data_IF_787494554775
#
_entry.id   IF_787494554775
#
_cell.length_a   1.000
_cell.length_b   1.000
_cell.length_c   1.000
_cell.angle_alpha   90.00
_cell.angle_beta   90.00
_cell.angle_gamma   90.00
#
_symmetry.space_group_name_H-M   'P 1'
#
loop_
_entity.id
_entity.type
_entity.pdbx_description
1 polymer ?
#
# COMPACT_ATOMS: atom_id res chain seq x y z
N UNK A 1 -13.89 -2.36 41.87
CA UNK A 1 -14.28 -2.03 41.05
C UNK A 1 -13.00 -1.05 40.29
N UNK A 2 -12.80 -1.22 39.63
CA UNK A 2 -11.00 -1.32 38.88
C UNK A 2 -11.23 -0.40 37.92
N UNK A 3 -10.26 0.26 37.50
CA UNK A 3 -10.04 1.38 36.86
C UNK A 3 -8.81 0.88 36.12
N UNK A 4 -9.06 0.19 34.26
CA UNK A 4 -7.85 -0.29 34.28
C UNK A 4 -7.19 1.18 33.22
N UNK A 5 -5.87 1.66 33.27
CA UNK A 5 -5.35 2.99 32.79
C UNK A 5 -5.21 3.14 31.02
N UNK A 6 -5.51 3.70 30.91
CA UNK A 6 -5.32 4.22 29.31
C UNK A 6 -3.91 4.41 29.16
N UNK A 7 -3.33 3.48 27.53
CA UNK A 7 -2.04 3.73 26.78
C UNK A 7 -1.84 4.50 26.64
N UNK A 8 -1.54 5.96 27.38
CA UNK A 8 -0.39 6.87 26.20
C UNK A 8 0.76 6.16 25.77
N UNK A 9 0.97 5.99 24.21
CA UNK A 9 2.12 6.24 23.86
C UNK A 9 2.86 7.15 23.68
N UNK A 10 4.01 7.08 25.19
CA UNK A 10 4.39 8.81 25.39
C UNK A 10 5.75 7.94 24.34
N UNK A 11 5.78 9.01 22.82
CA UNK A 11 6.76 8.98 22.33
C UNK A 11 8.13 9.72 23.14
N UNK A 12 8.94 9.23 23.61
CA UNK A 12 10.01 10.22 23.79
C UNK A 12 11.11 8.92 24.95
N UNK A 13 12.56 8.59 24.30
CA UNK A 13 13.59 8.39 25.21
C UNK A 13 14.10 6.87 24.39
N UNK A 14 15.07 6.78 23.46
CA UNK A 14 16.39 6.22 24.50
C UNK A 14 17.72 6.78 23.47
N UNK A 15 18.54 7.36 24.37
CA UNK A 15 19.70 7.45 23.80
C UNK A 15 21.05 6.20 23.96
N UNK A 16 21.71 6.26 23.05
CA UNK A 16 22.86 5.57 22.58
C UNK A 16 23.75 4.97 23.91
N UNK A 17 24.06 3.86 23.73
CA UNK A 17 25.39 3.25 24.16
C UNK A 17 26.09 2.76 23.39
N UNK A 18 26.98 2.36 22.97
CA UNK A 18 28.28 1.94 22.33
C UNK A 18 28.80 0.87 23.45
N UNK A 19 29.20 -0.37 22.86
CA UNK A 19 29.97 -1.07 23.76
C UNK A 19 30.70 -2.57 22.82
N UNK A 20 31.56 -3.02 23.10
CA UNK A 20 32.77 -3.53 22.12
C UNK A 20 32.83 -5.28 22.44
N UNK A 21 33.62 -5.77 21.52
CA UNK A 21 34.38 -7.05 21.62
C UNK A 21 34.29 -8.34 21.92
N UNK A 22 34.61 -9.34 21.48
CA UNK A 22 34.40 -10.78 21.81
C UNK A 22 34.95 -12.18 20.73
N UNK A 23 35.62 -11.67 20.14
CA UNK A 23 37.04 -13.38 19.37
C UNK A 23 35.67 -14.55 19.44
N UNK A 24 36.72 -15.00 17.73
CA UNK A 24 37.24 -16.30 17.59
C UNK A 24 36.52 -17.70 17.51
N UNK A 25 35.70 -18.14 16.48
CA UNK A 25 35.76 -19.67 16.14
C UNK A 25 36.21 -19.80 14.57
N UNK A 26 37.55 -20.47 14.15
CA UNK A 26 37.70 -21.02 12.72
C UNK A 26 36.71 -22.65 12.63
N UNK A 27 35.99 -22.50 11.66
CA UNK A 27 35.45 -24.20 11.48
C UNK A 27 35.70 -24.11 9.70
N UNK A 28 35.73 -25.28 9.19
CA UNK A 28 36.39 -25.60 7.79
C UNK A 28 35.45 -25.80 7.15
N UNK A 29 35.56 -25.94 5.51
CA UNK A 29 34.62 -26.32 4.33
C UNK A 29 34.02 -27.62 4.41
N UNK A 30 33.22 -27.50 4.06
CA UNK A 30 32.35 -28.29 3.42
C UNK A 30 31.49 -27.91 2.07
N UNK A 31 31.68 -28.18 0.60
CA UNK A 31 30.89 -28.03 -0.60
C UNK A 31 30.37 -29.15 -0.31
N UNK A 32 28.84 -28.58 -0.30
CA UNK A 32 27.80 -29.44 -1.11
C UNK A 32 27.10 -28.48 -2.02
N UNK A 33 27.61 -28.83 -2.95
CA UNK A 33 26.46 -28.94 -4.54
C UNK A 33 25.45 -29.74 -4.38
N UNK A 34 24.31 -29.36 -3.43
CA UNK A 34 22.39 -29.79 -3.77
C UNK A 34 21.97 -28.70 -4.97
N UNK A 35 21.21 -29.37 -5.68
CA UNK A 35 20.50 -28.98 -6.77
C UNK A 35 20.02 -27.67 -6.52
N UNK A 36 20.09 -26.46 -6.93
CA UNK A 36 19.33 -25.56 -6.22
C UNK A 36 17.65 -25.66 -6.97
N UNK A 37 17.40 -25.66 -5.42
CA UNK A 37 15.58 -24.68 -5.58
C UNK A 37 16.03 -23.98 -6.32
N UNK A 38 15.23 -23.69 -7.06
CA UNK A 38 14.66 -22.51 -7.91
C UNK A 38 13.45 -21.95 -7.14
N UNK A 39 14.33 -20.97 -6.26
CA UNK A 39 13.17 -20.12 -5.33
C UNK A 39 12.61 -19.67 -6.57
N UNK A 40 11.00 -19.62 -6.73
CA UNK A 40 10.24 -18.89 -7.61
C UNK A 40 10.49 -17.59 -7.35
N UNK A 41 10.88 -16.95 -7.82
CA UNK A 41 11.82 -15.41 -7.41
C UNK A 41 10.32 -14.76 -7.41
N UNK A 42 10.20 -14.10 -6.62
CA UNK A 42 9.18 -13.12 -5.51
C UNK A 42 8.65 -11.90 -6.80
N UNK A 43 7.52 -12.50 -6.88
CA UNK A 43 6.42 -10.93 -7.84
C UNK A 43 5.16 -11.10 -7.21
N UNK A 44 5.12 -9.54 -7.32
CA UNK A 44 3.65 -8.86 -7.00
C UNK A 44 2.78 -9.00 -7.96
N UNK A 45 2.89 -9.55 -8.91
CA UNK A 45 1.78 -10.20 -9.73
C UNK A 45 0.98 -11.23 -8.84
N UNK A 46 1.20 -11.90 -7.77
CA UNK A 46 0.31 -12.77 -7.17
C UNK A 46 -0.63 -12.23 -6.18
N UNK A 47 -0.11 -10.61 -6.00
CA UNK A 47 -1.15 -9.62 -4.92
C UNK A 47 -2.26 -9.47 -5.78
N UNK A 48 -1.65 -8.65 -7.07
CA UNK A 48 -2.59 -8.66 -8.33
C UNK A 48 -3.79 -9.51 -8.76
N UNK A 49 -3.03 -10.74 -8.65
CA UNK A 49 -4.26 -11.59 -9.42
C UNK A 49 -5.07 -12.06 -8.15
N UNK A 50 -4.36 -11.94 -6.86
CA UNK A 50 -5.58 -12.37 -5.23
C UNK A 50 -6.43 -11.30 -5.03
N UNK A 51 -6.12 -10.42 -5.26
CA UNK A 51 -6.83 -8.91 -5.31
C UNK A 51 -7.94 -8.89 -6.38
N UNK A 52 -7.51 -9.10 -7.25
CA UNK A 52 -8.90 -9.32 -8.74
C UNK A 52 -9.35 -10.73 -8.33
N UNK A 53 -9.27 -11.35 -8.01
CA UNK A 53 -10.03 -13.04 -7.65
C UNK A 53 -10.83 -12.53 -6.32
N UNK A 54 -10.04 -12.29 -5.22
CA UNK A 54 -10.73 -11.99 -3.53
C UNK A 54 -12.25 -10.79 -4.32
N UNK A 55 -12.05 -9.70 -4.86
CA UNK A 55 -12.96 -8.81 -4.97
C UNK A 55 -14.35 -9.54 -5.79
N UNK A 56 -14.29 -10.10 -7.32
CA UNK A 56 -14.94 -10.83 -7.39
C UNK A 56 -16.64 -11.87 -7.16
N UNK A 57 -16.38 -12.30 -5.51
CA UNK A 57 -16.62 -12.33 -4.67
C UNK A 57 -17.41 -11.39 -4.15
N UNK A 58 -17.21 -10.17 -4.22
CA UNK A 58 -17.91 -8.67 -3.27
C UNK A 58 -18.79 -8.17 -4.43
N UNK A 59 -18.23 -8.01 -5.46
CA UNK A 59 -18.61 -7.27 -6.76
C UNK A 59 -18.27 -7.78 -7.95
N UNK A 60 -18.89 -7.70 -8.97
CA UNK A 60 -18.29 -7.76 -10.41
C UNK A 60 -17.92 -6.72 -10.85
N UNK A 61 -16.65 -6.83 -11.60
CA UNK A 61 -15.74 -5.93 -12.16
C UNK A 61 -15.94 -5.58 -13.33
N UNK A 62 -15.81 -4.67 -14.25
CA UNK A 62 -15.70 -4.50 -15.51
C UNK A 62 -14.68 -3.08 -15.70
N UNK A 63 -13.88 -3.47 -17.20
CA UNK A 63 -12.65 -2.92 -17.66
C UNK A 63 -13.20 -1.74 -17.60
N UNK A 64 -12.48 -0.08 -17.13
CA UNK A 64 -12.30 1.05 -16.88
C UNK A 64 -11.82 1.63 -18.63
N UNK A 65 -12.34 2.76 -19.11
CA UNK A 65 -12.17 3.18 -20.05
C UNK A 65 -10.81 3.39 -20.39
N UNK A 66 -9.64 3.58 -19.70
CA UNK A 66 -8.32 3.95 -19.25
C UNK A 66 -7.67 2.62 -19.15
N UNK A 67 -8.47 1.58 -19.39
CA UNK A 67 -7.98 0.73 -19.87
C UNK A 67 -7.37 0.25 -21.29
N UNK A 68 -8.41 1.15 -22.06
CA UNK A 68 -8.04 1.15 -23.57
C UNK A 68 -6.58 1.64 -23.75
N UNK A 69 -6.38 3.02 -23.08
CA UNK A 69 -5.32 3.75 -23.46
C UNK A 69 -4.25 3.32 -22.09
N UNK A 70 -4.32 2.61 -21.24
CA UNK A 70 -3.10 2.13 -20.27
C UNK A 70 -3.17 0.67 -19.54
N UNK A 71 -2.25 0.09 -20.28
CA UNK A 71 -2.30 -1.67 -20.43
C UNK A 71 -0.54 -2.09 -20.31
N UNK A 72 0.23 -2.21 -21.45
CA UNK A 72 1.38 -2.87 -20.72
C UNK A 72 2.34 -1.71 -21.74
N UNK A 73 3.20 -1.63 -21.33
CA UNK A 73 4.12 -0.48 -21.96
C UNK A 73 5.55 -0.94 -21.48
N UNK A 74 6.78 -0.84 -22.28
CA UNK A 74 8.16 -0.81 -21.95
C UNK A 74 8.57 -0.10 -21.61
N UNK A 75 9.73 -0.09 -20.97
CA UNK A 75 10.40 1.03 -20.10
C UNK A 75 11.12 1.51 -21.33
N UNK A 76 11.65 2.78 -21.04
CA UNK A 76 12.70 3.82 -21.96
C UNK A 76 14.11 2.99 -21.67
N UNK A 77 14.29 1.99 -20.33
CA UNK A 77 15.34 1.94 -20.33
C UNK A 77 15.47 0.20 -21.14
N UNK A 78 14.63 -0.06 -21.48
CA UNK A 78 14.76 -1.32 -22.91
C UNK A 78 14.54 -2.31 -22.07
N UNK A 79 14.53 -2.34 -20.47
CA UNK A 79 14.04 -3.37 -19.66
C UNK A 79 13.56 -3.87 -18.46
N UNK A 80 12.98 -2.60 -18.44
CA UNK A 80 11.61 -2.54 -17.58
C UNK A 80 10.50 -2.81 -18.09
N UNK A 81 9.69 -3.63 -17.77
CA UNK A 81 8.02 -3.93 -18.42
C UNK A 81 7.18 -3.33 -16.85
N UNK A 82 5.89 -2.13 -17.62
CA UNK A 82 5.01 -1.93 -17.00
C UNK A 82 3.85 -2.77 -17.52
N UNK A 83 2.77 -2.49 -16.30
CA UNK A 83 2.07 -3.93 -16.71
C UNK A 83 0.80 -2.88 -15.57
N UNK A 84 -0.43 -2.12 -16.62
CA UNK A 84 -1.09 -1.34 -15.68
C UNK A 84 -2.73 -2.30 -16.27
N UNK A 85 -3.71 -2.01 -14.86
CA UNK A 85 -4.82 -2.46 -15.13
C UNK A 85 -5.95 -1.93 -14.22
N UNK A 86 -6.83 -1.21 -15.12
CA UNK A 86 -7.90 -0.78 -14.58
C UNK A 86 -9.87 -0.91 -14.69
N UNK A 87 -9.85 -1.34 -13.86
CA UNK A 87 -11.42 -1.72 -13.38
C UNK A 87 -12.50 -0.58 -12.51
N UNK A 88 -13.41 -0.71 -13.19
CA UNK A 88 -14.86 0.09 -12.42
C UNK A 88 -15.99 -0.93 -11.58
N UNK A 89 -16.83 -0.76 -10.75
CA UNK A 89 -17.60 -1.33 -10.06
C UNK A 89 -18.57 -0.16 -9.96
N UNK A 90 -19.70 -1.26 -9.07
CA UNK A 90 -21.20 -0.13 -8.57
C UNK A 90 -20.75 0.36 -7.60
N UNK A 91 -19.88 -0.36 -6.54
CA UNK A 91 -19.29 1.30 -5.23
C UNK A 91 -18.18 1.41 -5.61
N UNK A 92 -17.17 1.21 -6.60
CA UNK A 92 -15.77 1.36 -6.88
C UNK A 92 -15.73 2.45 -8.03
N UNK A 93 -14.83 3.58 -8.14
CA UNK A 93 -15.05 4.65 -9.10
C UNK A 93 -14.12 4.39 -10.05
N UNK A 94 -12.80 3.56 -9.15
CA UNK A 94 -11.69 2.89 -9.77
C UNK A 94 -10.55 1.76 -9.02
N UNK A 95 -10.83 1.27 -9.12
CA UNK A 95 -9.57 0.30 -8.97
C UNK A 95 -8.43 0.16 -10.17
N UNK A 96 -7.13 0.73 -9.65
CA UNK A 96 -5.89 0.32 -10.65
C UNK A 96 -4.95 -0.28 -9.80
N UNK A 97 -4.29 -0.79 -10.69
CA UNK A 97 -2.88 -1.09 -10.66
C UNK A 97 -1.68 -0.89 -11.38
N UNK A 98 -0.67 -0.07 -11.36
CA UNK A 98 0.65 -0.17 -11.70
C UNK A 98 1.51 -1.68 -10.77
N UNK A 99 1.87 -2.42 -12.12
CA UNK A 99 2.85 -2.94 -11.88
C UNK A 99 4.44 -2.69 -12.58
N UNK A 100 5.30 -2.64 -12.49
CA UNK A 100 6.74 -2.51 -12.69
C UNK A 100 7.71 -3.69 -12.60
N UNK A 101 8.25 -4.67 -13.65
CA UNK A 101 9.43 -5.61 -13.31
C UNK A 101 10.05 -5.00 -14.36
N UNK A 102 11.42 -5.20 -13.50
CA UNK A 102 13.07 -4.68 -14.28
C UNK A 102 13.99 -5.12 -13.52
N UNK A 103 15.25 -4.85 -13.82
CA UNK A 103 16.99 -6.19 -13.41
C UNK A 103 16.30 -6.03 -11.81
N UNK A 104 16.25 -6.68 -10.83
CA UNK A 104 16.35 -6.25 -9.78
C UNK A 104 15.73 -5.22 -8.65
N UNK A 105 14.85 -5.12 -9.87
CA UNK A 105 13.26 -4.22 -8.80
C UNK A 105 12.01 -4.81 -9.09
N UNK A 106 11.33 -4.49 -8.16
CA UNK A 106 9.86 -4.79 -8.64
C UNK A 106 8.60 -3.37 -8.24
N UNK A 107 7.73 -2.90 -8.71
CA UNK A 107 7.03 -1.91 -7.70
C UNK A 107 5.65 -2.66 -8.33
N UNK A 108 4.67 -1.85 -7.03
CA UNK A 108 3.10 -2.69 -7.05
C UNK A 108 2.68 -0.99 -6.22
N UNK A 109 1.49 -0.71 -7.27
CA UNK A 109 0.99 0.68 -6.77
C UNK A 109 -0.53 -0.15 -7.41
N UNK A 110 -1.04 -0.19 -6.21
CA UNK A 110 -2.70 -0.82 -6.25
C UNK A 110 -3.44 -0.06 -5.29
N UNK A 111 -4.07 0.32 -6.10
CA UNK A 111 -5.56 1.23 -4.83
C UNK A 111 -6.58 0.73 -5.78
N UNK A 112 -8.00 1.55 -4.52
CA UNK A 112 -9.32 1.18 -4.56
C UNK A 112 -10.14 2.56 -4.42
N UNK A 113 -10.34 2.98 -5.20
CA UNK A 113 -10.98 4.38 -4.89
C UNK A 113 -12.51 4.37 -5.19
N UNK A 114 -13.64 4.55 -3.84
CA UNK A 114 -15.03 4.47 -3.87
C UNK A 114 -15.74 5.33 -4.97
N UNK A 115 -17.15 5.06 -5.43
CA UNK A 115 -17.80 6.28 -5.62
C UNK A 115 -17.74 7.68 -4.84
N UNK A 116 -18.06 8.54 -4.87
CA UNK A 116 -18.41 9.64 -3.29
C UNK A 116 -19.91 9.85 -2.95
N UNK A 117 -20.29 8.69 -3.32
CA UNK A 117 -21.92 7.83 -2.57
C UNK A 117 -21.10 6.98 -1.08
N UNK A 118 -20.42 6.94 -1.48
CA UNK A 118 -19.51 5.68 -0.14
C UNK A 118 -18.67 6.43 -0.05
N UNK A 119 -18.60 6.78 1.18
CA UNK A 119 -17.22 7.46 2.39
C UNK A 119 -15.84 6.35 2.46
N UNK A 120 -15.97 5.38 1.92
CA UNK A 120 -15.01 4.50 2.12
C UNK A 120 -13.61 4.89 2.19
N UNK A 121 -13.14 4.57 3.18
CA UNK A 121 -11.45 4.29 3.12
C UNK A 121 -10.97 4.44 1.44
N UNK A 122 -9.38 4.77 1.08
CA UNK A 122 -9.25 4.29 0.07
C UNK A 122 -7.87 3.18 0.54
N UNK A 123 -8.55 1.97 -0.22
CA UNK A 123 -7.46 0.54 0.12
C UNK A 123 -5.76 1.15 -0.81
N UNK A 124 -5.00 0.88 -0.15
CA UNK A 124 -3.64 1.09 -1.13
C UNK A 124 -2.69 0.65 -1.05
N UNK A 125 -1.42 0.11 -1.80
CA UNK A 125 -0.73 -0.88 -1.76
C UNK A 125 0.18 -0.11 -2.76
N UNK A 126 1.32 -0.06 -1.84
CA UNK A 126 2.68 1.07 -2.16
C UNK A 126 3.83 0.27 -1.99
N UNK A 127 4.36 -0.53 -2.93
CA UNK A 127 5.54 -1.47 -2.62
C UNK A 127 6.70 -1.47 -3.89
N UNK A 128 7.62 -0.86 -3.36
CA UNK A 128 9.08 -0.60 -3.86
C UNK A 128 10.04 -1.88 -3.27
N UNK A 129 10.75 -2.44 -4.22
CA UNK A 129 11.35 -3.89 -3.88
C UNK A 129 12.76 -2.92 -4.65
N UNK A 130 14.05 -2.95 -4.35
CA UNK A 130 15.04 -2.98 -4.94
C UNK A 130 16.10 -4.42 -4.33
N UNK A 131 17.55 -4.51 -4.94
CA UNK A 131 18.21 -5.37 -4.66
C UNK A 131 18.27 -5.59 -2.66
N UNK A 132 18.31 -4.21 -2.31
CA UNK A 132 18.83 -4.58 -0.76
C UNK A 132 17.98 -4.14 -0.08
N UNK A 133 16.70 -3.17 -0.45
CA UNK A 133 15.46 -3.01 0.76
C UNK A 133 14.59 -3.34 -0.42
N UNK A 134 13.22 -3.43 0.62
CA UNK A 134 12.19 -2.96 0.42
C UNK A 134 11.60 -1.88 1.23
N UNK A 135 10.46 -0.93 0.67
CA UNK A 135 9.65 0.01 1.13
C UNK A 135 8.42 -0.18 0.59
N UNK A 136 7.72 0.06 2.06
CA UNK A 136 6.05 -0.61 2.02
C UNK A 136 5.28 0.01 2.67
N UNK A 137 4.03 1.10 1.79
CA UNK A 137 3.26 1.59 2.12
C UNK A 137 1.88 0.92 2.00
N UNK A 138 1.29 0.19 3.37
CA UNK A 138 -0.20 -0.84 3.22
C UNK A 138 -0.98 0.15 3.86
N UNK A 139 -1.84 0.03 3.36
CA UNK A 139 -3.11 1.36 4.48
C UNK A 139 -4.50 1.10 3.61
N UNK A 140 -5.51 1.58 4.41
CA UNK A 140 -6.99 1.78 4.47
C UNK A 140 -6.90 3.14 4.44
N UNK A 141 -6.80 4.27 3.23
CA UNK A 141 -6.47 5.54 3.64
C UNK A 141 -7.56 6.32 4.06
N UNK A 142 -7.66 7.05 5.10
CA UNK A 142 -8.53 7.64 5.41
C UNK A 142 -9.25 9.07 4.41
N UNK A 143 -10.50 8.74 3.99
CA UNK A 143 -11.06 9.85 3.20
C UNK A 143 -11.22 11.41 4.45
N UNK A 144 -11.33 10.83 5.44
CA UNK A 144 -11.53 12.38 6.24
C UNK A 144 -10.69 12.37 7.33
N UNK A 145 -10.53 13.46 7.95
CA UNK A 145 -9.46 13.62 9.12
C UNK A 145 -9.79 12.45 10.53
N UNK A 146 -8.93 11.77 10.76
CA UNK A 146 -8.54 10.87 12.26
C UNK A 146 -7.60 11.87 13.16
N UNK A 147 -7.49 12.70 12.93
CA UNK A 147 -6.06 13.06 13.67
C UNK A 147 -7.53 14.23 14.78
N UNK A 148 -8.01 14.92 14.02
CA UNK A 148 -9.00 15.97 15.34
C UNK A 148 -10.48 15.76 15.13
N UNK A 149 -10.92 14.29 14.29
CA UNK A 149 -12.59 14.21 14.08
C UNK A 149 -12.68 12.53 14.74
N UNK A 150 -13.53 12.74 15.86
CA UNK A 150 -13.14 10.80 16.14
C UNK A 150 -14.47 10.12 15.47
N UNK A 151 -15.74 10.46 14.82
CA UNK A 151 -16.57 9.97 14.44
C UNK A 151 -16.24 8.90 12.59
N UNK A 152 -15.36 9.05 11.61
CA UNK A 152 -15.11 8.60 10.98
C UNK A 152 -13.62 7.45 11.21
N UNK A 153 -13.06 8.20 12.50
CA UNK A 153 -11.69 7.32 13.07
C UNK A 153 -12.35 5.77 14.01
N UNK A 154 -13.74 6.40 14.38
CA UNK A 154 -13.99 4.94 15.67
C UNK A 154 -15.21 4.34 14.36
N UNK A 155 -15.79 4.82 13.09
CA UNK A 155 -17.10 4.14 12.34
C UNK A 155 -15.66 2.95 11.21
N UNK A 156 -14.52 3.65 10.99
CA UNK A 156 -13.91 2.65 9.74
C UNK A 156 -12.39 1.94 10.63
N UNK A 157 -12.14 2.39 12.03
CA UNK A 157 -10.84 2.05 12.39
C UNK A 157 -10.79 1.16 13.71
N UNK A 158 -11.64 1.61 14.11
CA UNK A 158 -11.95 1.32 15.71
C UNK A 158 -11.85 -0.67 16.32
N UNK A 159 -12.67 -1.20 14.89
CA UNK A 159 -12.55 -2.96 14.86
C UNK A 159 -11.79 -2.95 14.06
N UNK A 160 -9.92 -2.21 13.55
CA UNK A 160 -9.36 -2.65 12.40
C UNK A 160 -7.94 -2.26 13.59
N UNK A 161 -8.28 -2.00 14.57
CA UNK A 161 -6.96 -1.83 15.35
C UNK A 161 -5.95 -2.77 15.99
N UNK A 162 -7.10 -3.93 16.44
CA UNK A 162 -6.07 -5.37 16.16
C UNK A 162 -5.18 -6.14 14.92
N UNK A 163 -5.96 -5.69 13.66
CA UNK A 163 -5.07 -6.01 12.71
C UNK A 163 -3.84 -4.88 12.56
N UNK A 164 -3.87 -3.69 12.61
CA UNK A 164 -2.85 -2.77 12.62
C UNK A 164 -1.56 -3.22 13.35
N UNK A 165 -2.20 -3.74 14.78
CA UNK A 165 -0.84 -4.01 15.80
C UNK A 165 -0.79 -5.00 15.13
N UNK A 166 -1.23 -6.45 15.20
CA UNK A 166 -0.87 -7.54 14.61
C UNK A 166 0.24 -7.81 13.57
N UNK A 167 0.46 -6.46 12.40
CA UNK A 167 1.17 -6.64 11.65
C UNK A 167 2.94 -5.44 12.22
N UNK A 168 2.08 -4.36 13.03
CA UNK A 168 3.35 -3.50 13.53
C UNK A 168 4.11 -4.74 14.37
N UNK A 169 4.08 -5.66 14.79
CA UNK A 169 5.00 -6.55 15.60
C UNK A 169 5.26 -7.18 14.48
N UNK A 170 5.08 -7.90 13.45
CA UNK A 170 6.12 -8.31 12.40
C UNK A 170 6.79 -7.67 11.73
N UNK A 171 6.26 -6.22 11.07
CA UNK A 171 7.15 -5.60 10.02
C UNK A 171 8.46 -4.06 10.73
N UNK A 172 9.00 -4.32 10.40
CA UNK A 172 9.45 -2.92 11.36
C UNK A 172 8.98 -1.60 11.50
N UNK A 173 9.28 -0.64 11.61
CA UNK A 173 8.46 0.61 11.49
C UNK A 173 9.41 1.47 10.11
N UNK A 174 9.29 2.00 9.26
CA UNK A 174 10.26 2.30 8.09
C UNK A 174 10.62 3.54 8.19
N UNK A 175 11.05 4.29 9.94
CA UNK A 175 11.23 5.53 10.11
C UNK A 175 10.35 7.04 10.15
N UNK A 176 10.81 7.88 10.10
CA UNK A 176 9.89 9.59 9.85
C UNK A 176 9.36 9.22 9.06
N UNK A 177 7.92 9.23 9.50
CA UNK A 177 6.70 10.62 8.66
C UNK A 177 6.73 11.69 8.48
N UNK A 178 6.19 12.45 7.73
CA UNK A 178 6.38 14.28 7.49
C UNK A 178 4.69 14.20 8.03
N UNK A 179 5.00 15.16 8.92
CA UNK A 179 3.79 15.74 9.10
C UNK A 179 2.24 15.98 8.34
N UNK A 180 2.39 16.39 6.88
CA UNK A 180 1.75 15.82 5.51
C UNK A 180 1.18 15.01 5.84
N UNK A 181 1.84 13.82 5.35
CA UNK A 181 1.87 12.15 5.44
C UNK A 181 0.94 11.97 6.11
N UNK A 182 0.97 12.16 7.22
CA UNK A 182 0.13 11.56 8.26
C UNK A 182 -1.20 12.17 8.33
N UNK A 183 -1.82 12.91 7.41
CA UNK A 183 -2.69 13.71 7.18
C UNK A 183 -3.94 12.89 6.28
N UNK A 184 -2.84 12.03 5.29
CA UNK A 184 -3.79 10.60 4.73
C UNK A 184 -3.21 9.51 4.74
N UNK A 185 -2.54 8.81 6.18
CA UNK A 185 -2.61 7.72 6.54
C UNK A 185 -3.71 7.12 7.75
N UNK A 186 -3.93 6.31 8.20
CA UNK A 186 -4.85 5.86 9.28
C UNK A 186 -3.95 4.92 10.57
N UNK A 187 -4.48 5.05 11.57
CA UNK A 187 -3.88 4.17 12.41
C UNK A 187 -3.64 2.88 12.50
N UNK A 188 -3.75 2.09 11.30
CA UNK A 188 -3.70 1.02 10.82
C UNK A 188 -2.13 0.76 9.79
N UNK A 189 -1.95 2.05 9.38
CA UNK A 189 -0.93 2.24 8.35
C UNK A 189 0.48 1.03 8.94
N UNK A 190 0.85 0.26 7.44
CA UNK A 190 1.62 -0.31 7.63
C UNK A 190 2.71 0.62 6.90
N UNK A 191 3.66 1.18 7.49
CA UNK A 191 4.93 1.85 6.76
C UNK A 191 6.40 1.38 7.20
N UNK A 192 6.97 0.60 6.56
CA UNK A 192 7.51 -0.59 6.39
C UNK A 192 9.44 -0.54 5.97
N UNK A 193 10.06 -0.72 6.15
CA UNK A 193 11.54 -1.08 5.32
C UNK A 193 12.00 -2.30 5.94
N UNK A 194 12.50 -3.13 4.76
CA UNK A 194 13.01 -4.52 5.39
C UNK A 194 14.02 -4.68 4.30
N UNK A 195 14.69 -5.90 4.39
CA UNK A 195 15.84 -6.20 3.60
C UNK A 195 15.20 -7.63 2.92
N UNK A 196 15.61 -7.66 1.78
CA UNK A 196 14.91 -8.96 0.91
C UNK A 196 14.80 -10.33 1.49
N UNK A 197 14.00 -10.86 2.09
CA UNK A 197 14.25 -12.36 2.25
C UNK A 197 12.25 -12.53 2.33
N UNK A 198 12.51 -14.34 2.23
CA UNK A 198 11.28 -15.11 2.22
C UNK A 198 10.17 -15.18 3.37
N UNK A 199 11.10 -14.74 4.64
CA UNK A 199 10.14 -14.70 5.71
C UNK A 199 9.01 -13.69 5.51
N UNK A 200 9.67 -11.85 5.54
CA UNK A 200 9.40 -10.89 5.95
C UNK A 200 8.23 -10.67 3.96
N UNK A 201 8.23 -11.45 2.64
CA UNK A 201 7.67 -11.50 1.64
C UNK A 201 6.65 -12.19 1.81
N UNK A 202 6.82 -13.28 2.53
CA UNK A 202 5.48 -13.94 3.10
C UNK A 202 4.28 -13.20 4.25
N UNK A 203 5.15 -12.59 5.59
CA UNK A 203 4.40 -11.84 5.77
C UNK A 203 3.72 -10.32 5.36
N UNK A 204 4.27 -10.01 4.25
CA UNK A 204 3.83 -8.97 3.51
C UNK A 204 2.70 -9.52 2.58
N UNK A 205 2.79 -10.71 2.24
CA UNK A 205 1.64 -11.11 1.29
C UNK A 205 0.44 -11.25 2.24
N UNK A 206 0.75 -11.90 3.46
CA UNK A 206 -0.52 -12.25 4.58
C UNK A 206 -1.16 -11.03 5.05
N UNK A 207 -0.04 -10.12 5.49
CA UNK A 207 -0.34 -8.31 5.36
C UNK A 207 -1.53 -7.81 4.23
N UNK A 208 -1.03 -7.94 3.33
CA UNK A 208 -1.89 -7.50 2.27
C UNK A 208 -3.45 -8.26 1.88
N UNK A 209 -3.08 -9.48 1.91
CA UNK A 209 -4.56 -10.10 2.29
C UNK A 209 -5.31 -10.30 2.69
N UNK A 210 -5.00 -9.97 4.56
CA UNK A 210 -5.88 -9.43 5.71
C UNK A 210 -6.19 -8.37 5.39
N UNK A 211 -5.18 -7.16 4.79
CA UNK A 211 -6.24 -5.74 4.73
C UNK A 211 -7.38 -5.89 3.48
N UNK A 212 -6.89 -6.44 2.50
CA UNK A 212 -7.77 -5.93 1.26
C UNK A 212 -9.16 -7.11 1.45
N UNK A 213 -9.14 -7.73 2.56
CA UNK A 213 -10.35 -8.26 2.56
C UNK A 213 -11.57 -7.66 3.41
N UNK A 214 -10.12 -7.21 4.85
CA UNK A 214 -10.91 -5.88 5.62
C UNK A 214 -11.44 -5.03 5.31
N UNK A 215 -11.07 -3.89 3.89
CA UNK A 215 -11.43 -2.79 2.96
C UNK A 215 -12.96 -3.93 1.87
N UNK A 216 -13.00 -4.83 1.88
CA UNK A 216 -13.82 -5.54 1.17
C UNK A 216 -15.12 -5.57 2.19
N UNK A 217 -14.75 -6.08 3.60
CA UNK A 217 -15.88 -6.38 3.95
C UNK A 217 -16.07 -4.75 4.67
N UNK A 218 -15.32 -3.72 4.10
CA UNK A 218 -15.92 -2.22 4.75
C UNK A 218 -17.22 -1.94 3.56
N UNK A 219 -16.50 -2.47 2.22
CA UNK A 219 -17.16 -2.09 0.57
C UNK A 219 -18.88 -3.22 1.19
N UNK A 220 -18.83 -4.18 1.39
CA UNK A 220 -19.87 -4.93 1.42
C UNK A 220 -21.13 -4.08 2.48
N UNK A 221 -20.38 -3.59 3.52
CA UNK A 221 -21.23 -2.96 4.62
C UNK A 221 -21.86 -1.74 4.36
N UNK A 222 -21.00 -0.83 3.03
CA UNK A 222 -21.34 0.76 3.13
C UNK A 222 -22.42 1.03 2.69
N UNK A 223 -23.79 1.67 3.36
CA UNK A 223 -24.42 2.47 2.77
C UNK A 223 -23.81 3.23 1.85
N UNK A 224 -24.96 4.01 1.22
CA UNK A 224 -25.15 4.62 0.17
C UNK A 224 -25.30 6.01 0.47
N UNK A 225 -24.59 6.98 0.42
CA UNK A 225 -24.92 8.73 1.01
C UNK A 225 -25.38 8.96 -0.57
N UNK A 226 -26.83 10.07 0.27
CA UNK A 226 -28.03 10.84 -0.56
C UNK A 226 -27.84 12.22 -0.46
N UNK A 227 -27.74 12.20 0.62
CA UNK A 227 -26.96 13.77 0.97
C UNK A 227 -26.05 14.58 0.03
N UNK A 228 -26.14 15.41 -1.07
CA UNK A 228 -25.40 16.11 -2.11
C UNK A 228 -24.47 16.50 -1.39
N UNK A 229 -24.60 17.15 -0.34
CA UNK A 229 -23.31 17.93 0.33
C UNK A 229 -22.32 16.97 0.79
N UNK A 230 -22.90 15.95 1.27
CA UNK A 230 -21.76 15.04 1.75
C UNK A 230 -20.96 14.44 0.74
N UNK A 231 -21.83 13.97 -0.69
CA UNK A 231 -21.64 13.53 -1.58
C UNK A 231 -20.26 14.32 -2.63
N UNK A 232 -20.63 15.34 -2.16
CA UNK A 232 -19.11 16.48 -2.82
C UNK A 232 -18.08 16.94 -2.24
N UNK A 233 -18.39 17.17 -0.66
CA UNK A 233 -17.10 16.39 0.94
C UNK A 233 -16.44 15.65 0.41
N UNK A 234 -17.05 14.44 0.19
CA UNK A 234 -16.49 13.23 -0.14
C UNK A 234 -15.62 13.16 -1.59
N UNK A 235 -15.95 13.67 -2.74
CA UNK A 235 -15.48 14.24 -4.03
C UNK A 235 -14.21 14.99 -3.45
N UNK A 236 -14.40 16.17 -3.14
CA UNK A 236 -13.73 16.86 -2.76
C UNK A 236 -12.34 15.94 -1.83
N UNK A 237 -12.53 15.43 -0.84
CA UNK A 237 -11.21 14.57 -0.17
C UNK A 237 -10.86 13.75 -0.72
N UNK A 238 -11.25 12.88 -1.71
CA UNK A 238 -10.57 12.09 -3.08
C UNK A 238 -9.71 12.85 -3.65
N UNK A 239 -10.13 13.96 -4.35
CA UNK A 239 -9.69 14.87 -4.93
C UNK A 239 -8.25 15.43 -4.26
N UNK A 240 -8.42 15.77 -3.07
CA UNK A 240 -7.32 16.56 -2.06
C UNK A 240 -6.01 15.12 -2.04
N UNK A 241 -6.48 14.14 -1.16
CA UNK A 241 -5.82 13.06 -1.52
C UNK A 241 -4.83 12.49 -2.89
N UNK A 242 -5.51 12.96 -4.15
CA UNK A 242 -5.20 12.17 -5.42
C UNK A 242 -3.75 13.75 -5.98
N UNK A 243 -4.60 14.85 -5.35
CA UNK A 243 -3.27 15.79 -5.32
C UNK A 243 -2.28 16.04 -4.77
N UNK A 244 -2.37 15.61 -3.58
CA UNK A 244 -1.18 15.60 -2.61
C UNK A 244 -0.62 14.44 -2.76
N UNK A 245 -1.27 12.93 -3.16
CA UNK A 245 -0.26 12.14 -4.08
C UNK A 245 0.68 12.28 -5.30
N UNK A 246 -0.18 12.74 -6.30
CA UNK A 246 0.37 13.29 -7.59
C UNK A 246 1.96 13.76 -7.39
N UNK A 247 1.42 15.19 -6.02
CA UNK A 247 2.65 15.92 -5.95
C UNK A 247 3.74 15.45 -5.44
N UNK A 248 3.32 14.58 -4.04
CA UNK A 248 4.45 14.36 -3.18
C UNK A 248 4.84 12.50 -3.37
N UNK A 249 4.43 11.97 -4.39
CA UNK A 249 4.89 10.55 -4.83
C UNK A 249 6.36 10.30 -5.18
N UNK A 250 7.01 9.23 -3.86
CA UNK A 250 8.14 9.20 -4.26
C UNK A 250 8.97 8.62 -5.12
N UNK A 251 7.58 7.59 -6.15
CA UNK A 251 8.36 7.17 -6.99
C UNK A 251 7.75 7.92 -8.31
N UNK A 252 7.93 8.82 -8.22
CA UNK A 252 7.86 10.23 -9.35
C UNK A 252 8.73 10.01 -9.97
N UNK A 253 10.41 9.95 -9.47
CA UNK A 253 11.68 10.29 -10.77
C UNK A 253 11.92 8.59 -11.01
N UNK A 254 11.81 7.82 -10.44
CA UNK A 254 11.52 6.63 -11.25
C UNK A 254 10.60 6.56 -12.55
N UNK A 255 9.40 6.75 -12.50
CA UNK A 255 8.19 6.78 -13.50
C UNK A 255 8.80 7.46 -14.57
N UNK A 256 9.46 9.02 -14.30
CA UNK A 256 10.19 9.74 -15.06
C UNK A 256 11.44 9.14 -15.86
N UNK A 257 12.22 8.68 -15.56
CA UNK A 257 13.18 7.46 -15.46
C UNK A 257 12.80 6.63 -16.63
N UNK A 258 11.38 5.74 -16.23
CA UNK A 258 11.10 4.82 -17.36
C UNK A 258 10.09 5.29 -18.29
N UNK A 259 9.51 5.86 -18.22
CA UNK A 259 8.62 6.38 -19.64
C UNK A 259 8.53 8.42 -19.70
N UNK A 260 9.55 9.04 -19.19
CA UNK A 260 9.39 10.15 -19.62
C UNK A 260 9.00 10.90 -18.85
N UNK A 261 8.89 12.51 -18.92
CA UNK A 261 8.58 13.54 -17.85
C UNK A 261 7.27 13.36 -18.14
N UNK A 262 6.88 14.00 -19.68
CA UNK A 262 5.27 13.94 -19.80
C UNK A 262 4.11 12.92 -19.46
N UNK A 263 4.52 11.63 -19.96
CA UNK A 263 3.88 10.29 -19.92
C UNK A 263 3.85 10.19 -18.23
N UNK A 264 4.97 9.95 -17.69
CA UNK A 264 5.44 10.74 -15.86
C UNK A 264 4.17 11.18 -15.77
N UNK A 265 4.08 12.04 -15.65
CA UNK A 265 2.90 13.33 -15.32
C UNK A 265 1.49 12.34 -15.34
N UNK A 266 1.19 12.13 -16.83
CA UNK A 266 0.07 11.52 -17.27
C UNK A 266 -0.52 10.64 -16.06
N UNK A 267 0.58 9.33 -15.83
CA UNK A 267 0.33 8.41 -14.85
C UNK A 267 -0.16 9.12 -13.49
N UNK A 268 0.68 9.70 -12.66
CA UNK A 268 0.52 10.16 -11.86
C UNK A 268 -0.89 10.92 -11.46
N UNK A 269 -1.31 11.52 -12.45
CA UNK A 269 -2.64 12.29 -12.57
C UNK A 269 -3.63 11.45 -12.57
N UNK A 270 -3.19 10.40 -13.40
CA UNK A 270 -4.69 9.44 -13.67
C UNK A 270 -5.27 9.04 -13.13
N UNK A 271 -5.97 9.18 -11.59
CA UNK A 271 -6.81 8.49 -10.35
C UNK A 271 -7.33 10.10 -10.42
N UNK A 272 -6.49 11.47 -10.54
CA UNK A 272 -7.02 12.71 -10.26
C UNK A 272 -8.19 13.16 -11.11
N UNK A 273 -8.23 12.77 -12.11
CA UNK A 273 -8.78 13.30 -13.42
C UNK A 273 -10.58 12.58 -13.02
#
# INVERSE_FOLDING_TARGET
>A
MSFSPVVHLNLNCCMIRTGNRGRNGWFCCMRGTGPGKKSSAFSYKKFIDFALEEIKGHTSLVPSPLQEKFNSLKGNDGRSELEMLSFEAPKVRLLRCLSIEGDGMQVLDLAVFPRPEFDLPIFCANFFTAANTNIVVLDLNPLHCVITGNDYKEKYYRDLIPLGLKYAELLPWGGKLTSESLRFFSPIVIWTKFSPSQNKYSTLFAAFKDYYKAWLKLIDQAAEETDASQIVRNREAQHKYLMWRAEKDPGRQLLRKLVGEAFAEVLLLLCAA
#
